data_IF_278446357010
#
_entry.id   IF_278446357010
#
_cell.length_a   1.000
_cell.length_b   1.000
_cell.length_c   1.000
_cell.angle_alpha   90.00
_cell.angle_beta   90.00
_cell.angle_gamma   90.00
#
_symmetry.space_group_name_H-M   'P 1'
#
loop_
_entity.id
_entity.type
_entity.pdbx_description
1 polymer ?
#
# COMPACT_ATOMS: atom_id res chain seq x y z
N UNK A 1 16.97 24.48 -4.24
CA UNK A 1 18.15 24.31 -3.48
C UNK A 1 18.29 25.08 -2.66
N UNK A 2 18.84 26.16 -3.33
CA UNK A 2 19.34 27.33 -1.99
C UNK A 2 18.09 27.85 -0.93
N UNK A 3 16.83 27.69 -1.21
CA UNK A 3 15.32 27.73 -0.06
C UNK A 3 15.58 26.80 0.76
N UNK A 4 16.11 25.54 0.46
CA UNK A 4 15.90 24.07 1.17
C UNK A 4 17.05 24.27 2.65
N UNK A 5 18.52 24.88 2.03
CA UNK A 5 19.63 24.86 2.87
C UNK A 5 19.33 26.36 4.21
N UNK A 6 18.19 27.12 3.80
CA UNK A 6 17.70 27.82 4.95
C UNK A 6 17.08 27.43 5.65
N UNK A 7 16.25 26.67 5.78
CA UNK A 7 15.22 25.96 6.27
C UNK A 7 15.79 24.31 7.13
N UNK A 8 17.00 24.33 6.93
CA UNK A 8 17.39 22.97 7.33
C UNK A 8 17.45 22.92 8.81
N UNK A 9 16.67 21.95 9.66
CA UNK A 9 16.70 21.71 11.05
C UNK A 9 17.99 20.75 11.21
N UNK A 10 17.86 20.21 12.56
CA UNK A 10 18.71 18.97 12.63
C UNK A 10 18.19 17.74 12.57
N UNK A 11 17.36 17.42 12.26
CA UNK A 11 16.77 16.46 11.54
C UNK A 11 15.50 17.29 10.34
N UNK A 12 15.99 16.07 9.18
CA UNK A 12 15.07 16.47 7.77
C UNK A 12 14.52 15.85 6.97
N UNK A 13 13.72 15.29 6.85
CA UNK A 13 12.71 14.33 6.22
C UNK A 13 12.11 14.50 5.30
N UNK A 14 12.57 14.08 4.11
CA UNK A 14 11.61 14.06 3.23
C UNK A 14 10.87 12.41 2.62
N UNK A 15 9.43 12.94 3.06
CA UNK A 15 8.40 12.11 2.89
C UNK A 15 7.96 11.76 1.66
N UNK A 16 7.85 12.45 0.78
CA UNK A 16 7.27 12.23 -0.59
C UNK A 16 8.07 12.03 -1.33
N UNK A 17 7.32 12.51 -2.73
CA UNK A 17 8.34 12.16 -4.05
C UNK A 17 9.04 12.87 -5.01
N UNK A 18 9.74 13.57 -4.09
CA UNK A 18 10.55 14.74 -4.19
C UNK A 18 11.96 14.58 -3.86
N UNK A 19 12.18 13.38 -4.14
CA UNK A 19 13.66 12.79 -3.71
C UNK A 19 14.81 13.25 -3.95
N UNK A 20 14.77 14.00 -4.90
CA UNK A 20 15.89 15.24 -5.30
C UNK A 20 16.07 16.29 -4.88
N UNK A 21 15.34 16.27 -3.43
CA UNK A 21 15.83 17.79 -2.50
C UNK A 21 16.78 16.85 -1.27
N UNK A 22 17.32 16.04 -1.67
CA UNK A 22 18.05 15.14 -0.57
C UNK A 22 19.59 15.76 -1.52
N UNK A 23 19.42 16.08 -2.73
CA UNK A 23 20.97 16.62 -2.95
C UNK A 23 21.12 18.25 -2.51
N UNK A 24 19.94 18.75 -1.94
CA UNK A 24 20.25 20.10 -1.26
C UNK A 24 20.17 20.28 0.18
N UNK A 25 20.09 19.69 0.82
CA UNK A 25 20.03 19.28 2.13
C UNK A 25 21.09 18.64 2.86
N UNK A 26 21.28 19.34 3.92
CA UNK A 26 23.14 18.59 4.51
C UNK A 26 22.68 17.07 4.96
N UNK A 27 23.38 16.19 4.44
CA UNK A 27 23.60 14.73 4.92
C UNK A 27 23.40 14.26 6.19
N UNK A 28 23.75 14.95 7.08
CA UNK A 28 24.12 14.92 8.53
C UNK A 28 22.09 14.60 8.86
N UNK A 29 21.92 14.21 9.46
CA UNK A 29 20.35 14.50 9.93
C UNK A 29 18.94 13.92 8.62
N UNK A 30 19.72 13.55 7.64
CA UNK A 30 19.18 13.32 6.75
C UNK A 30 18.17 12.09 6.50
N UNK A 31 17.05 12.03 6.23
CA UNK A 31 16.38 10.83 6.32
C UNK A 31 15.53 10.73 4.87
N UNK A 32 14.97 10.04 4.28
CA UNK A 32 14.81 10.13 3.06
C UNK A 32 13.53 8.74 2.53
N UNK A 33 12.24 8.72 2.68
CA UNK A 33 11.55 8.02 2.61
C UNK A 33 11.05 7.64 0.82
N UNK A 34 11.99 6.13 1.03
CA UNK A 34 10.87 5.61 -0.97
C UNK A 34 9.64 4.88 -0.48
N UNK A 35 8.71 5.42 -0.84
CA UNK A 35 7.14 4.39 -1.27
C UNK A 35 7.09 3.42 -2.41
N UNK A 36 7.93 3.95 -3.38
CA UNK A 36 7.90 2.59 -4.49
C UNK A 36 9.04 2.58 -5.38
N UNK A 37 9.23 1.90 -6.07
CA UNK A 37 10.03 1.84 -7.54
C UNK A 37 9.01 1.64 -8.78
N UNK A 38 7.87 1.64 -9.09
CA UNK A 38 7.15 1.53 -9.80
C UNK A 38 8.07 2.23 -11.56
N UNK A 39 7.75 3.61 -11.19
CA UNK A 39 8.52 3.95 -11.83
C UNK A 39 9.34 3.70 -12.87
N UNK A 40 11.12 3.57 -12.18
CA UNK A 40 11.70 3.05 -12.11
C UNK A 40 11.84 1.27 -13.44
N UNK A 41 11.16 0.48 -12.67
CA UNK A 41 10.46 -0.81 -13.26
C UNK A 41 10.14 -0.81 -14.94
N UNK A 42 9.22 0.27 -14.82
CA UNK A 42 8.61 0.71 -15.95
C UNK A 42 9.56 1.32 -17.25
N UNK A 43 9.99 2.44 -16.89
CA UNK A 43 11.32 2.87 -17.75
C UNK A 43 12.61 1.96 -18.33
N UNK A 44 12.77 2.15 -19.64
CA UNK A 44 14.71 1.36 -20.13
C UNK A 44 15.21 2.38 -20.79
N UNK A 45 16.18 1.53 -20.86
CA UNK A 45 17.19 2.12 -21.87
C UNK A 45 17.81 3.52 -21.28
N UNK A 46 18.15 4.50 -21.52
CA UNK A 46 19.18 6.08 -20.92
C UNK A 46 17.82 6.90 -20.28
N UNK A 47 16.64 6.92 -20.51
CA UNK A 47 15.84 7.62 -19.37
C UNK A 47 15.98 6.36 -18.24
N UNK A 48 15.67 5.34 -17.50
CA UNK A 48 16.10 4.92 -17.13
C UNK A 48 17.27 5.25 -16.18
N UNK A 49 18.48 4.81 -16.88
CA UNK A 49 19.34 5.13 -16.18
C UNK A 49 19.43 6.58 -15.49
N UNK A 50 19.20 7.94 -16.18
CA UNK A 50 19.39 9.12 -15.85
C UNK A 50 18.24 9.39 -14.50
N UNK A 51 16.99 8.55 -14.94
CA UNK A 51 15.69 9.07 -13.69
C UNK A 51 16.71 7.81 -12.02
N UNK A 52 16.70 6.77 -12.47
CA UNK A 52 17.85 5.56 -11.37
C UNK A 52 18.57 6.65 -10.72
N UNK A 53 19.24 7.45 -10.86
CA UNK A 53 20.57 8.64 -10.66
C UNK A 53 20.17 9.65 -10.08
N UNK A 54 18.95 10.18 -10.45
CA UNK A 54 18.52 11.82 -10.23
C UNK A 54 17.48 11.29 -9.08
N UNK A 55 17.13 10.26 -9.36
CA UNK A 55 15.59 10.53 -8.05
C UNK A 55 15.84 8.68 -6.92
N UNK A 56 17.21 8.48 -7.22
CA UNK A 56 17.20 7.33 -6.28
C UNK A 56 18.79 7.22 -5.87
N UNK A 57 19.53 6.87 -6.79
CA UNK A 57 21.12 7.00 -6.35
C UNK A 57 21.69 8.33 -5.66
N UNK A 58 21.76 9.41 -6.42
CA UNK A 58 22.41 10.80 -5.89
C UNK A 58 21.45 10.98 -4.42
N UNK A 59 19.73 10.88 -4.29
CA UNK A 59 19.31 11.08 -3.01
C UNK A 59 19.41 10.17 -2.18
N UNK A 60 19.56 8.41 -2.08
CA UNK A 60 20.27 7.73 -1.45
C UNK A 60 21.36 7.91 -1.08
N UNK A 61 22.56 8.55 -1.61
CA UNK A 61 24.01 9.02 -0.99
C UNK A 61 23.97 9.93 -0.27
N UNK A 62 22.91 10.84 -0.24
CA UNK A 62 23.21 12.17 0.22
C UNK A 62 22.57 12.00 1.52
N UNK A 63 21.25 10.78 1.74
CA UNK A 63 20.40 10.73 2.93
C UNK A 63 21.47 9.69 4.06
N UNK A 64 21.22 9.84 4.97
CA UNK A 64 22.13 9.09 6.69
C UNK A 64 21.15 8.13 6.59
N UNK A 65 20.01 8.25 6.46
CA UNK A 65 19.23 7.13 6.72
C UNK A 65 18.03 6.92 5.29
N UNK A 66 17.62 5.89 4.83
CA UNK A 66 16.92 5.71 4.11
C UNK A 66 15.90 4.56 4.63
N UNK A 67 14.17 5.39 4.88
CA UNK A 67 13.19 4.33 4.77
C UNK A 67 12.17 3.97 3.87
N UNK A 68 11.98 2.67 4.32
CA UNK A 68 10.59 2.24 3.03
C UNK A 68 9.77 2.00 4.07
N UNK A 69 8.60 1.56 3.33
CA UNK A 69 7.41 1.58 3.94
C UNK A 69 7.12 -0.13 3.84
N UNK A 70 7.63 -1.05 3.62
CA UNK A 70 7.43 -2.64 3.59
C UNK A 70 9.06 -3.42 3.60
N UNK A 71 9.41 -4.72 3.73
CA UNK A 71 9.98 -5.66 3.76
C UNK A 71 10.72 -6.07 2.57
N UNK A 72 9.31 -6.26 1.81
CA UNK A 72 9.34 -6.34 0.27
C UNK A 72 9.76 -5.21 -0.41
N UNK A 73 9.78 -4.03 -0.35
CA UNK A 73 9.96 -2.67 -0.57
C UNK A 73 11.62 -2.22 -0.69
N UNK A 74 12.05 -2.91 0.87
CA UNK A 74 13.16 -3.01 1.18
C UNK A 74 14.20 -3.95 0.30
N UNK A 75 13.75 -5.01 0.04
CA UNK A 75 14.49 -6.06 -0.78
C UNK A 75 14.70 -5.69 -2.24
N UNK A 76 13.82 -5.02 -2.65
CA UNK A 76 13.58 -4.25 -3.89
C UNK A 76 14.78 -3.08 -4.15
N UNK A 77 14.67 -2.21 -3.28
CA UNK A 77 15.84 -1.37 -3.27
C UNK A 77 17.18 -1.40 -2.87
N UNK A 78 17.62 -2.58 -2.26
CA UNK A 78 18.73 -3.41 -2.05
C UNK A 78 19.28 -4.06 -3.68
N UNK A 79 18.47 -4.76 -4.10
CA UNK A 79 18.31 -5.59 -5.61
C UNK A 79 18.64 -3.99 -6.50
N UNK A 80 18.20 -3.24 -6.39
CA UNK A 80 18.90 -2.12 -7.09
C UNK A 80 20.02 -0.93 -6.92
N UNK A 81 20.41 -1.26 -5.53
CA UNK A 81 21.11 -0.37 -4.97
C UNK A 81 21.62 -1.14 -3.93
N UNK A 82 22.60 -2.10 -4.08
CA UNK A 82 23.55 -2.67 -3.16
C UNK A 82 24.19 -2.24 -2.49
N UNK A 83 24.72 -1.13 -2.50
CA UNK A 83 25.88 -0.67 -2.27
C UNK A 83 25.47 0.45 -1.12
N UNK A 84 23.93 0.72 -0.72
CA UNK A 84 23.56 1.83 0.03
C UNK A 84 22.65 0.59 1.07
N UNK A 85 22.62 -0.25 1.36
CA UNK A 85 21.40 -1.70 2.23
C UNK A 85 21.82 -1.18 3.66
N UNK A 86 23.18 -0.92 4.31
CA UNK A 86 23.07 -0.34 5.30
C UNK A 86 22.38 0.76 6.01
N UNK A 87 22.07 1.64 5.04
CA UNK A 87 21.10 2.54 5.85
C UNK A 87 20.08 2.49 5.44
N UNK A 88 19.26 1.73 4.88
CA UNK A 88 17.47 1.23 4.56
C UNK A 88 17.26 0.72 5.89
N UNK A 89 15.80 1.27 6.42
CA UNK A 89 15.05 0.78 7.26
C UNK A 89 13.76 1.04 6.91
N UNK A 90 12.67 0.19 7.60
CA UNK A 90 11.19 -0.33 7.18
C UNK A 90 10.70 0.46 8.36
N UNK A 91 9.72 1.48 7.75
CA UNK A 91 8.85 1.97 8.73
C UNK A 91 7.91 2.22 8.24
N UNK A 92 6.41 0.99 8.47
CA UNK A 92 5.66 1.12 7.54
C UNK A 92 4.57 2.50 7.31
N UNK A 93 3.65 2.66 6.33
CA UNK A 93 2.27 3.20 6.09
C UNK A 93 1.56 2.89 7.33
N UNK A 94 0.98 4.04 7.90
CA UNK A 94 -0.01 3.87 8.85
C UNK A 94 -1.61 3.62 8.30
N UNK A 95 -2.72 3.06 8.96
CA UNK A 95 -3.98 3.04 8.68
C UNK A 95 -4.28 4.57 8.86
N UNK A 96 -5.46 5.59 8.54
CA UNK A 96 -5.77 6.96 8.59
C UNK A 96 -6.60 6.77 9.94
N UNK A 97 -6.56 7.68 10.89
CA UNK A 97 -7.67 7.62 12.29
C UNK A 97 -8.97 7.55 12.18
N UNK A 98 -9.42 7.78 11.25
CA UNK A 98 -10.54 7.69 11.00
C UNK A 98 -11.91 6.30 10.39
N UNK A 99 -9.91 5.46 10.26
CA UNK A 99 -10.80 3.43 10.32
C UNK A 99 -10.94 3.19 11.35
N UNK A 100 -12.14 3.56 12.28
CA UNK A 100 -12.21 2.62 13.46
C UNK A 100 -12.69 1.55 13.41
N UNK A 101 -12.98 0.31 14.02
CA UNK A 101 -13.87 -0.83 14.09
C UNK A 101 -15.38 -0.38 13.73
N UNK A 102 -15.70 -1.03 13.09
CA UNK A 102 -17.25 -0.67 12.64
C UNK A 102 -18.15 -2.13 12.12
N UNK A 103 -18.70 -2.69 13.13
CA UNK A 103 -19.38 -3.90 12.95
C UNK A 103 -20.34 -3.82 12.00
N UNK A 104 -20.52 -4.58 10.91
CA UNK A 104 -21.93 -4.89 10.11
C UNK A 104 -22.16 -6.14 9.92
N UNK A 105 -23.58 -6.63 9.67
CA UNK A 105 -24.30 -7.92 9.77
C UNK A 105 -23.85 -8.07 8.00
N UNK A 106 -23.44 -9.55 7.65
CA UNK A 106 -23.19 -9.78 6.13
C UNK A 106 -24.40 -9.90 5.71
N UNK A 107 -24.71 -9.47 4.73
CA UNK A 107 -25.89 -9.64 4.14
C UNK A 107 -26.44 -10.71 3.45
N UNK A 108 -28.33 -11.11 3.76
CA UNK A 108 -28.37 -12.33 3.38
C UNK A 108 -28.27 -12.33 1.59
N UNK A 109 -28.61 -11.32 1.26
CA UNK A 109 -28.66 -10.82 -0.74
C UNK A 109 -27.44 -11.28 -1.36
N UNK A 110 -27.28 -9.64 -2.05
CA UNK A 110 -26.73 -9.56 -3.15
C UNK A 110 -25.41 -8.90 -2.29
N UNK A 111 -23.78 -8.98 -1.63
CA UNK A 111 -22.96 -8.50 -1.14
C UNK A 111 -22.16 -8.06 -2.38
N UNK A 112 -21.83 -6.75 -1.40
CA UNK A 112 -20.60 -5.46 -2.03
C UNK A 112 -19.64 -6.00 -2.15
N UNK A 113 -18.90 -6.28 -3.15
CA UNK A 113 -17.62 -5.95 -3.10
C UNK A 113 -16.73 -5.40 -2.90
N UNK A 114 -15.72 -4.11 -2.61
CA UNK A 114 -14.87 -3.38 -2.99
C UNK A 114 -13.64 -3.33 -3.43
N UNK A 115 -13.12 -3.04 -4.71
CA UNK A 115 -12.05 -2.90 -5.55
C UNK A 115 -11.47 -1.23 -5.31
N UNK A 116 -10.61 -1.10 -4.55
CA UNK A 116 -10.35 0.22 -4.48
C UNK A 116 -8.97 0.24 -5.96
N UNK A 117 -8.86 1.39 -6.90
CA UNK A 117 -7.97 1.65 -7.75
C UNK A 117 -8.28 0.56 -9.11
N UNK A 118 -8.18 1.46 -10.20
CA UNK A 118 -8.19 1.22 -11.61
C UNK A 118 -6.95 1.13 -12.32
N UNK A 119 -5.97 1.29 -11.46
CA UNK A 119 -4.51 1.25 -12.44
C UNK A 119 -3.94 -0.27 -13.20
N UNK A 120 -3.35 0.01 -13.79
CA UNK A 120 -2.87 -1.81 -14.27
C UNK A 120 -2.54 -2.33 -13.34
N UNK A 121 -1.70 -2.23 -12.30
CA UNK A 121 -1.24 -2.89 -11.04
C UNK A 121 -2.60 -3.55 -10.87
N UNK A 122 -3.35 -2.51 -10.76
CA UNK A 122 -5.06 -2.67 -9.58
C UNK A 122 -5.55 -4.79 -9.75
N UNK A 123 -5.45 -5.03 -11.13
CA UNK A 123 -5.90 -6.42 -11.61
C UNK A 123 -7.38 -6.66 -11.95
N UNK A 124 -7.84 -5.10 -12.10
CA UNK A 124 -9.44 -5.37 -12.13
C UNK A 124 -9.91 -6.58 -13.58
N UNK A 125 -9.01 -6.34 -14.22
CA UNK A 125 -9.38 -7.58 -15.75
C UNK A 125 -9.61 -9.40 -14.88
N UNK A 126 -8.69 -9.77 -14.24
CA UNK A 126 -8.29 -10.30 -13.35
C UNK A 126 -10.14 -10.78 -12.21
N UNK A 127 -9.68 -9.46 -11.35
CA UNK A 127 -10.93 -9.62 -10.12
C UNK A 127 -12.19 -9.40 -10.96
N UNK A 128 -12.62 -9.27 -12.07
CA UNK A 128 -13.72 -9.31 -13.07
C UNK A 128 -13.70 -10.39 -13.63
N UNK A 129 -12.80 -11.48 -14.55
CA UNK A 129 -12.77 -12.28 -14.68
C UNK A 129 -13.34 -13.28 -13.56
N UNK A 130 -12.36 -13.08 -12.11
CA UNK A 130 -12.64 -13.97 -11.02
C UNK A 130 -14.65 -14.03 -10.39
N UNK A 131 -14.86 -12.76 -10.48
CA UNK A 131 -16.44 -12.79 -10.11
C UNK A 131 -17.76 -13.14 -11.24
N UNK A 132 -17.08 -13.59 -12.45
CA UNK A 132 -18.42 -14.09 -13.52
C UNK A 132 -18.83 -14.86 -12.76
N UNK A 133 -20.80 -15.16 -12.57
CA UNK A 133 -21.50 -15.83 -12.28
C UNK A 133 -21.39 -16.03 -10.66
N UNK A 134 -20.67 -15.11 -10.10
CA UNK A 134 -20.94 -14.37 -8.37
C UNK A 134 -22.13 -14.02 -8.36
N UNK A 135 -22.61 -14.09 -7.56
CA UNK A 135 -24.18 -12.90 -7.39
C UNK A 135 -23.92 -12.16 -5.97
N UNK A 136 -23.07 -11.15 -6.65
CA UNK A 136 -22.32 -9.91 -5.82
C UNK A 136 -22.06 -8.81 -6.59
N UNK A 137 -22.19 -7.45 -5.53
CA UNK A 137 -22.39 -6.30 -6.82
C UNK A 137 -21.01 -5.10 -6.77
N UNK A 138 -19.94 -5.39 -7.78
CA UNK A 138 -18.80 -4.94 -7.70
C UNK A 138 -18.58 -2.99 -7.62
N UNK A 139 -18.11 -2.87 -5.99
CA UNK A 139 -18.00 -1.33 -6.23
C UNK A 139 -16.29 -0.93 -6.57
N UNK A 140 -16.10 -0.06 -7.62
CA UNK A 140 -15.01 0.53 -8.05
C UNK A 140 -14.21 2.50 -7.55
N UNK A 141 -13.64 1.98 -6.96
CA UNK A 141 -12.91 3.37 -6.47
C UNK A 141 -11.82 3.35 -7.92
N UNK A 142 -12.20 4.48 -8.31
CA UNK A 142 -11.07 4.95 -9.28
C UNK A 142 -11.51 5.20 -10.62
N UNK A 143 -11.10 6.35 -11.39
CA UNK A 143 -11.49 6.46 -12.41
C UNK A 143 -11.31 5.44 -13.67
N UNK A 144 -12.09 5.25 -14.56
CA UNK A 144 -12.35 3.77 -15.22
C UNK A 144 -12.28 4.22 -16.64
N UNK A 145 -11.75 3.59 -17.52
CA UNK A 145 -11.40 3.68 -18.75
C UNK A 145 -12.59 3.17 -19.55
N UNK A 146 -12.73 3.24 -20.80
CA UNK A 146 -13.81 2.82 -21.51
C UNK A 146 -13.73 1.62 -21.72
N UNK A 147 -12.36 0.98 -22.15
CA UNK A 147 -12.13 -0.46 -21.99
C UNK A 147 -12.37 -1.30 -20.70
N UNK A 148 -12.13 -0.53 -19.56
CA UNK A 148 -12.56 -1.29 -18.27
C UNK A 148 -14.41 -1.43 -18.30
N UNK A 149 -14.96 -0.50 -18.55
CA UNK A 149 -16.36 -0.33 -18.73
C UNK A 149 -16.61 -1.69 -19.70
N UNK A 150 -16.20 -1.99 -20.48
CA UNK A 150 -16.64 -2.75 -21.30
C UNK A 150 -16.25 -4.12 -21.14
N UNK A 151 -15.13 -4.54 -20.53
CA UNK A 151 -14.67 -5.56 -19.97
C UNK A 151 -16.03 -6.40 -18.59
N UNK A 152 -16.17 -5.19 -18.20
CA UNK A 152 -16.96 -5.31 -16.99
C UNK A 152 -18.31 -5.93 -17.40
N UNK A 153 -19.04 -5.32 -18.67
CA UNK A 153 -20.12 -5.95 -19.44
C UNK A 153 -19.73 -7.01 -20.08
N UNK A 154 -18.94 -7.91 -20.85
CA UNK A 154 -18.16 -8.83 -21.20
C UNK A 154 -18.27 -9.66 -20.02
N UNK A 155 -17.93 -9.18 -18.80
CA UNK A 155 -18.20 -10.45 -18.34
C UNK A 155 -19.19 -10.63 -17.53
N UNK A 156 -20.65 -9.35 -17.77
CA UNK A 156 -21.96 -9.50 -17.53
C UNK A 156 -21.71 -9.04 -15.93
N UNK A 157 -20.79 -8.20 -15.09
CA UNK A 157 -20.97 -7.72 -13.80
C UNK A 157 -21.63 -6.83 -13.02
N UNK A 158 -22.39 -7.35 -12.28
CA UNK A 158 -22.67 -6.28 -11.82
C UNK A 158 -22.70 -5.02 -11.05
N UNK A 159 -21.98 -3.90 -11.10
CA UNK A 159 -21.15 -2.71 -10.77
C UNK A 159 -21.07 -1.50 -10.90
N UNK A 160 -20.76 -0.71 -10.16
CA UNK A 160 -20.62 0.51 -9.72
C UNK A 160 -19.53 1.11 -9.94
N UNK A 161 -19.01 2.07 -10.57
CA UNK A 161 -17.69 3.23 -10.63
C UNK A 161 -18.40 3.91 -9.47
N UNK A 162 -17.37 4.65 -9.11
CA UNK A 162 -17.69 5.71 -8.13
C UNK A 162 -16.36 6.64 -8.53
N UNK A 163 -15.97 6.43 -9.69
CA UNK A 163 -14.81 7.79 -9.99
C UNK A 163 -13.69 7.63 -8.50
N UNK A 164 -13.31 9.51 -8.77
CA UNK A 164 -12.74 10.06 -7.74
C UNK A 164 -13.43 10.40 -6.73
N UNK A 165 -12.98 9.92 -5.35
CA UNK A 165 -13.83 10.09 -4.30
C UNK A 165 -12.75 10.88 -3.34
N UNK A 166 -13.75 11.95 -2.58
CA UNK A 166 -13.11 12.18 -1.29
C UNK A 166 -12.80 11.76 -0.26
N UNK A 167 -11.81 11.62 0.83
CA UNK A 167 -11.48 10.84 2.13
C UNK A 167 -12.64 10.33 2.61
N UNK A 168 -13.59 11.44 2.71
CA UNK A 168 -14.63 10.82 3.38
C UNK A 168 -15.38 9.79 2.54
N UNK A 169 -15.58 10.19 1.06
CA UNK A 169 -16.46 8.97 0.75
C UNK A 169 -15.79 7.70 0.23
N UNK A 170 -14.48 7.69 0.36
CA UNK A 170 -13.63 6.26 0.58
C UNK A 170 -13.71 5.64 1.59
N UNK A 171 -14.03 6.41 2.59
CA UNK A 171 -13.87 5.66 4.02
C UNK A 171 -15.97 5.33 4.12
N UNK A 172 -16.82 5.80 3.37
CA UNK A 172 -18.37 5.61 3.66
C UNK A 172 -17.64 4.57 2.44
N UNK A 173 -17.59 4.24 1.29
CA UNK A 173 -17.55 3.10 0.52
C UNK A 173 -16.87 1.63 1.12
N UNK A 174 -15.49 2.17 1.77
CA UNK A 174 -15.19 0.60 2.75
C UNK A 174 -16.31 0.46 4.03
N UNK A 175 -17.25 1.43 4.29
CA UNK A 175 -17.96 1.47 5.67
C UNK A 175 -19.61 0.17 4.62
N UNK A 176 -19.84 0.56 3.39
CA UNK A 176 -20.64 0.24 3.11
C UNK A 176 -20.16 -1.63 2.67
N UNK A 177 -19.60 -1.70 2.15
CA UNK A 177 -18.54 -2.93 1.47
C UNK A 177 -18.67 -3.95 2.72
N UNK A 178 -18.85 -5.27 1.88
CA UNK A 178 -18.85 -6.48 2.71
C UNK A 178 -17.35 -7.46 2.66
N UNK A 179 -17.08 -7.21 1.73
CA UNK A 179 -15.51 -7.71 1.15
C UNK A 179 -14.49 -6.53 0.57
N UNK A 180 -13.04 -6.99 0.47
CA UNK A 180 -12.30 -5.95 -0.18
C UNK A 180 -11.71 -7.20 -0.47
N UNK A 181 -11.12 -6.32 -2.52
CA UNK A 181 -10.69 -7.33 -2.97
C UNK A 181 -9.77 -6.93 -3.40
N UNK A 182 -8.24 -7.00 -3.03
CA UNK A 182 -7.41 -6.43 -3.51
C UNK A 182 -5.89 -7.28 -4.19
N UNK A 183 -6.63 -8.26 -5.13
CA UNK A 183 -5.66 -8.78 -5.73
C UNK A 183 -4.40 -7.81 -6.68
N UNK A 184 -3.70 -7.04 -6.29
CA UNK A 184 -3.07 -6.40 -6.88
C UNK A 184 -1.91 -7.14 -7.41
N UNK A 185 -1.17 -6.91 -8.85
CA UNK A 185 0.20 -7.35 -9.43
C UNK A 185 1.61 -6.54 -9.07
N UNK A 186 1.17 -5.02 -8.17
CA UNK A 186 2.42 -4.23 -7.80
C UNK A 186 1.99 -3.52 -6.57
N UNK A 187 2.57 -3.38 -5.41
CA UNK A 187 2.19 -2.57 -4.76
C UNK A 187 3.27 -1.84 -3.69
N UNK A 188 3.93 -1.04 -3.44
CA UNK A 188 4.94 -0.62 -2.30
C UNK A 188 4.57 -0.53 -1.27
N UNK A 189 3.17 -1.02 -0.60
CA UNK A 189 2.77 -1.66 0.63
C UNK A 189 1.02 -2.07 1.04
N UNK A 190 0.21 -1.59 0.25
CA UNK A 190 -1.06 -2.17 0.38
C UNK A 190 -1.73 -1.39 1.54
N UNK A 191 -2.43 0.31 1.76
CA UNK A 191 -2.81 0.89 2.16
C UNK A 191 -4.59 0.13 2.47
N UNK A 192 -5.28 -0.18 1.15
CA UNK A 192 -6.07 -0.54 1.15
C UNK A 192 -6.94 -2.06 2.27
N UNK A 193 -5.54 -2.30 2.39
CA UNK A 193 -5.83 -4.24 3.09
C UNK A 193 -5.86 -3.64 4.32
N UNK A 194 -5.15 -2.72 5.05
CA UNK A 194 -5.30 -2.25 6.45
C UNK A 194 -6.17 -1.13 7.11
N UNK A 195 -6.48 -0.70 5.83
CA UNK A 195 -7.85 0.52 6.32
C UNK A 195 -9.21 -0.77 6.22
N UNK A 196 -9.36 -1.96 5.53
CA UNK A 196 -10.09 -2.53 5.29
C UNK A 196 -10.46 -3.58 6.53
N UNK A 197 -8.98 -4.01 6.89
CA UNK A 197 -9.11 -4.70 8.15
C UNK A 197 -9.45 -4.14 9.65
N UNK A 198 -8.89 -2.59 9.57
CA UNK A 198 -9.45 -1.46 10.34
C UNK A 198 -10.97 -1.39 11.07
N UNK A 199 -11.91 -1.57 9.71
CA UNK A 199 -12.90 -1.31 9.83
C UNK A 199 -13.53 -2.82 10.01
N UNK A 200 -12.91 -4.12 9.82
CA UNK A 200 -13.73 -5.11 10.29
C UNK A 200 -14.24 -5.62 9.06
N UNK A 201 -13.75 -5.04 7.50
CA UNK A 201 -13.47 -5.84 6.06
C UNK A 201 -13.01 -6.85 6.25
N UNK A 202 -13.24 -8.39 5.90
CA UNK A 202 -12.54 -9.52 4.97
C UNK A 202 -12.36 -9.15 3.98
N UNK A 203 -10.70 -9.47 4.16
CA UNK A 203 -9.49 -9.03 2.92
C UNK A 203 -9.26 -10.22 1.93
N UNK A 204 -9.00 -10.05 0.46
CA UNK A 204 -9.00 -11.54 -0.43
C UNK A 204 -7.76 -10.14 -1.09
N UNK A 205 -6.36 -11.02 -1.18
CA UNK A 205 -5.30 -10.29 -1.86
C UNK A 205 -3.78 -10.70 -2.09
N UNK A 206 -3.47 -10.32 -3.30
CA UNK A 206 -2.22 -11.31 -3.73
C UNK A 206 -1.56 -11.95 -2.23
N UNK A 207 -0.86 -13.01 -2.74
CA UNK A 207 0.13 -13.54 -2.09
C UNK A 207 1.63 -13.65 -1.75
N UNK A 208 1.98 -12.56 -2.23
CA UNK A 208 3.27 -12.20 -2.56
C UNK A 208 3.68 -10.30 -2.57
N UNK A 209 4.82 -9.89 -1.85
CA UNK A 209 5.17 -8.78 -1.53
C UNK A 209 4.62 -8.27 -0.53
N UNK A 210 4.55 -6.85 -0.75
CA UNK A 210 4.08 -5.67 0.37
C UNK A 210 2.39 -5.92 0.79
N UNK A 211 2.21 -6.98 -0.38
CA UNK A 211 0.36 -7.06 -0.13
C UNK A 211 -0.01 -8.47 0.66
N UNK A 212 1.01 -9.48 0.74
CA UNK A 212 1.08 -10.36 1.71
C UNK A 212 1.35 -9.95 3.29
N UNK A 213 2.59 -9.10 3.21
CA UNK A 213 3.30 -8.52 4.48
C UNK A 213 2.23 -7.74 4.81
N UNK A 214 1.45 -6.41 4.23
CA UNK A 214 0.69 -5.94 4.97
C UNK A 214 -0.65 -6.54 5.52
N UNK A 215 -1.28 -7.99 4.85
CA UNK A 215 -2.15 -8.81 5.02
C UNK A 215 -2.27 -9.36 6.53
N UNK A 216 -0.84 -9.73 6.88
CA UNK A 216 -0.98 -10.89 7.75
C UNK A 216 -1.87 -11.87 8.00
N UNK A 217 -1.85 -12.45 8.87
CA UNK A 217 -3.18 -13.25 9.08
C UNK A 217 -4.45 -12.82 8.80
N UNK A 218 -5.04 -11.85 8.76
CA UNK A 218 -6.08 -11.52 8.57
C UNK A 218 -6.89 -10.84 7.04
N UNK A 219 -5.92 -12.24 6.28
CA UNK A 219 -6.75 -11.96 4.71
C UNK A 219 -6.65 -13.24 3.92
N UNK A 220 -7.32 -13.46 2.97
CA UNK A 220 -7.25 -14.64 2.07
C UNK A 220 -6.14 -14.19 1.15
N UNK A 221 -4.99 -15.28 0.94
CA UNK A 221 -3.72 -14.87 0.37
C UNK A 221 -4.07 -15.69 -1.38
N UNK A 222 -4.49 -15.05 -2.55
CA UNK A 222 -4.67 -16.16 -3.77
C UNK A 222 -3.08 -15.50 -4.88
N UNK A 223 -2.91 -16.58 -5.57
CA UNK A 223 -2.85 -15.95 -6.98
C UNK A 223 -3.13 -14.82 -7.61
N UNK A 224 -3.09 -13.39 -7.84
CA UNK A 224 -3.74 -12.51 -8.19
C UNK A 224 -3.63 -13.38 -9.92
N UNK A 225 -2.83 -13.71 -10.39
CA UNK A 225 -2.84 -14.20 -11.92
C UNK A 225 -3.51 -15.65 -12.22
N UNK A 226 -4.33 -16.31 -10.99
CA UNK A 226 -5.04 -17.52 -11.15
C UNK A 226 -6.23 -17.07 -10.68
N UNK A 227 -6.83 -17.20 -12.03
CA UNK A 227 -8.41 -16.49 -12.29
C UNK A 227 -9.26 -17.80 -11.05
N UNK A 228 -9.15 -19.02 -11.24
CA UNK A 228 -9.99 -19.83 -10.36
C UNK A 228 -9.45 -19.63 -8.72
N UNK A 229 -8.64 -19.82 -8.53
CA UNK A 229 -8.21 -19.47 -7.42
C UNK A 229 -8.47 -17.96 -6.66
N UNK A 230 -8.52 -16.89 -7.34
CA UNK A 230 -9.38 -15.70 -7.01
C UNK A 230 -11.17 -16.33 -6.84
N UNK A 231 -11.30 -16.76 -7.53
CA UNK A 231 -12.92 -17.12 -7.80
C UNK A 231 -13.37 -18.03 -6.70
N UNK A 232 -12.55 -18.84 -6.34
CA UNK A 232 -12.97 -20.11 -5.20
C UNK A 232 -12.65 -19.12 -4.09
N UNK A 233 -11.66 -18.59 -4.01
CA UNK A 233 -11.53 -17.55 -2.91
C UNK A 233 -12.47 -16.58 -1.94
N UNK A 234 -13.33 -16.07 -3.39
CA UNK A 234 -14.30 -15.15 -2.76
C UNK A 234 -15.49 -15.97 -3.06
N UNK A 235 -15.84 -17.00 -3.57
CA UNK A 235 -16.85 -17.65 -2.72
C UNK A 235 -16.68 -18.50 -2.13
N UNK A 236 -15.98 -18.64 -1.40
CA UNK A 236 -15.36 -19.60 -0.23
C UNK A 236 -15.81 -18.43 1.27
N UNK A 237 -15.15 -17.34 0.72
CA UNK A 237 -15.24 -16.18 1.73
C UNK A 237 -17.09 -15.47 2.20
N UNK A 238 -17.71 -15.54 0.86
CA UNK A 238 -18.90 -15.23 0.95
C UNK A 238 -19.75 -16.39 1.20
N UNK A 239 -19.44 -18.13 1.22
CA UNK A 239 -20.12 -19.45 1.91
C UNK A 239 -19.98 -19.08 3.23
N UNK A 240 -18.74 -18.69 3.66
CA UNK A 240 -18.32 -19.08 5.47
C UNK A 240 -18.58 -18.21 5.78
N UNK A 241 -19.56 -17.73 7.43
CA UNK A 241 -19.64 -17.13 8.51
C UNK A 241 -18.01 -17.28 9.05
N UNK A 242 -17.56 -18.30 9.35
CA UNK A 242 -16.77 -18.67 10.56
C UNK A 242 -15.14 -18.26 9.96
N UNK A 243 -14.95 -18.44 8.77
CA UNK A 243 -13.97 -17.93 8.37
C UNK A 243 -13.77 -15.95 7.98
N UNK A 244 -15.19 -15.56 7.75
CA UNK A 244 -15.34 -14.25 7.70
C UNK A 244 -14.85 -13.83 9.49
N UNK A 245 -15.07 -13.99 9.91
CA UNK A 245 -15.62 -13.90 11.77
C UNK A 245 -13.95 -14.15 11.98
N UNK A 246 -13.22 -15.48 11.84
CA UNK A 246 -11.71 -15.33 12.02
C UNK A 246 -10.78 -14.25 11.28
N UNK A 247 -11.01 -13.75 10.04
CA UNK A 247 -10.17 -13.01 9.19
C UNK A 247 -10.62 -11.56 10.19
N UNK A 248 -11.45 -11.36 10.59
CA UNK A 248 -12.02 -10.11 11.47
C UNK A 248 -10.84 -9.49 12.14
N UNK A 249 -11.43 -11.27 13.37
CA UNK A 249 -10.34 -10.97 14.28
C UNK A 249 -8.83 -10.99 14.08
N UNK A 250 -8.36 -11.85 13.32
CA UNK A 250 -7.24 -11.01 13.12
C UNK A 250 -6.62 -9.86 12.28
N UNK A 251 -7.77 -9.52 11.59
CA UNK A 251 -7.17 -8.27 10.68
C UNK A 251 -7.45 -7.00 11.69
N UNK A 252 -8.11 -7.08 12.83
CA UNK A 252 -8.16 -5.90 14.13
C UNK A 252 -7.17 -6.16 14.83
N UNK A 253 -6.23 -7.66 15.07
CA UNK A 253 -4.79 -7.64 15.56
C UNK A 253 -3.52 -7.20 14.62
N UNK A 254 -3.84 -7.33 13.78
CA UNK A 254 -2.69 -7.18 12.63
C UNK A 254 -2.59 -5.34 12.18
N UNK A 255 -3.92 -4.79 12.24
CA UNK A 255 -3.69 -3.18 11.95
C UNK A 255 -3.20 -2.48 13.54
N UNK A 256 -3.20 -3.38 14.37
CA UNK A 256 -2.46 -2.34 15.80
C UNK A 256 -0.93 -2.11 15.65
N UNK A 257 -0.07 -2.94 14.77
CA UNK A 257 1.43 -2.21 14.39
C UNK A 257 1.24 -1.50 13.46
N UNK A 258 0.34 -0.78 12.54
CA UNK A 258 0.00 0.01 11.48
C UNK A 258 -0.93 1.31 12.22
N UNK A 259 -1.32 1.24 13.41
CA UNK A 259 -1.86 2.76 13.87
C UNK A 259 -1.16 3.98 14.17
N UNK A 260 -1.40 4.91 13.71
CA UNK A 260 -0.51 6.00 14.07
C UNK A 260 0.35 6.59 14.72
N UNK A 261 0.12 5.61 16.20
CA UNK A 261 1.11 6.49 17.28
C UNK A 261 2.20 4.94 17.13
N UNK A 262 1.49 3.57 16.65
CA UNK A 262 2.80 2.50 16.73
C UNK A 262 3.89 3.15 15.33
N UNK A 263 3.56 3.77 14.76
CA UNK A 263 4.10 4.12 13.52
C UNK A 263 4.74 5.41 13.74
N UNK A 264 4.43 6.53 14.23
CA UNK A 264 5.16 7.74 14.70
C UNK A 264 5.98 7.68 16.16
N UNK A 265 5.77 6.18 16.62
CA UNK A 265 7.03 5.99 17.70
C UNK A 265 8.20 5.57 17.03
N UNK A 266 8.33 4.62 15.66
CA UNK A 266 8.94 4.07 15.08
C UNK A 266 10.28 5.42 14.58
N UNK A 267 9.87 6.39 13.69
CA UNK A 267 9.90 7.60 13.65
C UNK A 267 11.04 8.77 14.87
N UNK A 268 9.69 8.29 15.75
CA UNK A 268 10.54 9.14 16.66
C UNK A 268 11.83 8.43 17.81
N UNK A 269 12.18 7.18 17.45
CA UNK A 269 12.84 6.26 17.75
C UNK A 269 14.37 6.38 16.46
N UNK A 270 14.02 6.27 15.53
CA UNK A 270 14.94 6.73 14.86
C UNK A 270 15.55 8.19 14.73
N UNK A 271 14.67 9.05 14.71
CA UNK A 271 15.03 11.03 14.69
C UNK A 271 15.94 11.07 16.54
N UNK A 272 15.47 10.22 17.30
CA UNK A 272 16.39 10.37 19.04
C UNK A 272 17.44 9.77 18.51
N UNK A 273 17.95 8.52 17.44
CA UNK A 273 19.18 7.64 17.44
C UNK A 273 20.18 8.55 16.58
N UNK A 274 19.43 9.57 15.35
CA UNK A 274 20.32 10.08 14.71
C UNK A 274 20.80 11.43 15.55
N UNK A 275 19.46 12.09 16.16
CA UNK A 275 20.27 13.08 17.44
C UNK A 275 20.83 12.84 18.13
N UNK A 276 21.59 11.30 18.82
CA UNK A 276 22.30 11.32 19.87
C UNK A 276 23.66 10.96 18.96
N UNK A 277 23.63 10.30 18.02
CA UNK A 277 24.68 9.97 17.26
C UNK A 277 25.58 11.54 16.87
N UNK A 278 24.82 12.19 17.31
CA UNK A 278 25.91 13.94 16.74
C UNK A 278 26.18 14.30 17.86
N UNK A 279 26.24 14.02 19.50
CA UNK A 279 26.77 14.13 20.63
C UNK A 279 28.11 13.84 20.61
N UNK A 280 28.15 12.09 19.86
CA UNK A 280 28.84 11.44 20.42
C UNK A 280 30.28 11.39 19.45
N UNK A 281 30.32 12.33 18.13
CA UNK A 281 31.06 12.60 16.97
C UNK A 281 31.37 14.30 17.44
N UNK A 282 30.75 15.15 18.18
CA UNK A 282 31.15 16.36 18.78
C UNK A 282 32.57 16.74 19.74
N UNK A 283 32.48 15.43 20.57
CA UNK A 283 32.83 15.09 22.27
C UNK A 283 34.20 14.85 21.75
#
# INVERSE_FOLDING_TARGET
>A
MAAGRRHAGRINHITGDVHYLAMALPSRGLVLTIHDCALLNLLKGPAREVFRRIWFTSPMRSAEVVTTISVAMKKELESHFPNDVDKIRVVPNCVRGEFVPETKPFPEGEPVILQVGTGWNKNLEGVAAALRGIPCRLEIIGKMTERQHELLRIHAINYRSLGKLTDHEVLDAYKRSDVVVFASLYEGFGLPIIEAQALGRPVITSNFGAMAEAAGPGALLVDPLSQEDLHQSVRKLLGDPDLRGRMIGEGFRNVIQYQPNAVASKYADLYEELASNRFSSEA
#
